data_IF_999371741699
#
_entry.id   IF_999371741699
#
_cell.length_a   1.000
_cell.length_b   1.000
_cell.length_c   1.000
_cell.angle_alpha   90.00
_cell.angle_beta   90.00
_cell.angle_gamma   90.00
#
_symmetry.space_group_name_H-M   'P 1'
#
loop_
_entity.id
_entity.type
_entity.pdbx_description
1 polymer ?
#
# COMPACT_ATOMS: atom_id res chain seq x y z
N UNK A 1 -36.75 -21.20 7.91
CA UNK A 1 -35.82 -20.11 6.90
C UNK A 1 -34.65 -20.26 7.73
N UNK A 2 -33.29 -20.33 6.95
CA UNK A 2 -32.00 -20.15 7.22
C UNK A 2 -31.56 -18.66 6.78
N UNK A 3 -31.52 -17.84 7.57
CA UNK A 3 -31.21 -16.44 7.30
C UNK A 3 -29.79 -16.96 7.51
N UNK A 4 -29.11 -16.97 6.08
CA UNK A 4 -27.17 -17.29 6.19
C UNK A 4 -26.56 -15.66 6.07
N UNK A 5 -26.54 -15.01 7.29
CA UNK A 5 -25.31 -14.04 7.43
C UNK A 5 -24.12 -13.92 7.05
N UNK A 6 -24.52 -13.65 5.96
CA UNK A 6 -22.62 -12.88 5.18
C UNK A 6 -22.34 -11.97 6.05
N UNK A 7 -21.25 -12.38 6.34
CA UNK A 7 -20.28 -11.42 7.60
C UNK A 7 -19.85 -11.09 6.29
N UNK A 8 -19.91 -9.48 5.90
CA UNK A 8 -19.02 -8.66 5.00
C UNK A 8 -17.64 -8.18 6.01
N UNK A 9 -16.70 -9.12 5.79
CA UNK A 9 -15.13 -8.79 6.18
C UNK A 9 -14.98 -7.81 5.63
N UNK A 10 -14.56 -6.84 5.55
CA UNK A 10 -13.87 -5.81 4.77
C UNK A 10 -12.59 -6.05 4.49
N UNK A 11 -12.20 -7.20 3.70
CA UNK A 11 -10.98 -7.49 2.95
C UNK A 11 -10.56 -6.21 2.24
N UNK A 12 -9.45 -5.46 2.66
CA UNK A 12 -9.08 -4.32 1.85
C UNK A 12 -8.19 -5.65 0.88
N UNK A 13 -8.42 -4.66 -0.57
CA UNK A 13 -7.26 -5.61 -1.20
C UNK A 13 -5.83 -5.42 -0.55
N UNK A 14 -5.40 -6.62 -0.49
CA UNK A 14 -4.12 -6.64 -0.45
C UNK A 14 -3.55 -7.01 -1.97
N UNK A 15 -2.73 -6.27 -2.15
CA UNK A 15 -1.81 -6.29 -3.33
C UNK A 15 -0.45 -6.72 -3.32
N UNK A 16 0.32 -7.70 -3.81
CA UNK A 16 1.81 -8.18 -3.62
C UNK A 16 2.20 -7.77 -5.22
N UNK A 17 3.38 -7.31 -5.12
CA UNK A 17 4.07 -6.35 -6.33
C UNK A 17 4.05 -5.22 -7.04
N UNK A 18 3.90 -4.37 -6.62
CA UNK A 18 4.45 -3.34 -7.98
C UNK A 18 5.91 -2.66 -8.14
N UNK A 19 6.17 -4.05 -8.90
CA UNK A 19 7.65 -3.49 -9.14
C UNK A 19 7.63 -3.25 -10.52
N UNK A 20 8.15 -2.12 -11.35
CA UNK A 20 9.77 -1.16 -10.17
C UNK A 20 8.57 -0.35 -9.31
N UNK A 21 9.32 -0.17 -8.40
CA UNK A 21 9.04 1.02 -7.47
C UNK A 21 10.61 1.72 -6.73
N UNK A 22 11.47 1.50 -7.10
CA UNK A 22 12.53 1.79 -6.52
C UNK A 22 12.95 3.28 -6.12
N UNK A 23 12.47 4.27 -6.60
CA UNK A 23 12.55 5.97 -6.92
C UNK A 23 11.14 7.02 -7.23
N UNK A 24 11.35 7.47 -6.87
CA UNK A 24 9.89 8.24 -6.90
C UNK A 24 9.56 8.52 -8.48
N UNK A 25 10.23 8.79 -9.08
CA UNK A 25 9.36 9.13 -11.05
C UNK A 25 9.10 7.34 -10.67
N UNK A 26 8.93 6.15 -10.54
CA UNK A 26 8.63 4.97 -10.91
C UNK A 26 7.76 4.29 -9.98
N UNK A 27 7.79 5.07 -9.06
CA UNK A 27 6.70 4.79 -7.59
C UNK A 27 5.40 4.22 -7.94
N UNK A 28 4.53 3.25 -7.08
CA UNK A 28 3.58 2.54 -7.65
C UNK A 28 2.35 3.43 -7.08
N UNK A 29 1.24 3.52 -8.15
CA UNK A 29 0.48 3.98 -7.90
C UNK A 29 -0.70 3.01 -7.91
N UNK A 30 -1.22 3.57 -6.48
CA UNK A 30 -2.40 2.56 -5.53
C UNK A 30 -3.53 3.18 -6.05
N UNK A 31 -4.67 2.29 -6.14
CA UNK A 31 -6.34 3.05 -5.76
C UNK A 31 -6.63 3.38 -4.41
N UNK A 32 -7.17 4.11 -4.51
CA UNK A 32 -8.05 4.45 -2.74
C UNK A 32 -8.54 3.09 -2.05
N UNK A 33 -8.88 2.40 -2.35
CA UNK A 33 -9.56 0.74 -2.05
C UNK A 33 -7.93 0.34 -1.10
N UNK A 34 -6.94 0.35 -1.56
CA UNK A 34 -5.40 -0.22 -1.18
C UNK A 34 -5.27 0.14 0.07
N UNK A 35 -5.24 -0.50 1.20
CA UNK A 35 -4.78 -0.84 2.56
C UNK A 35 -3.73 -1.08 3.21
N UNK A 36 -3.13 -1.60 2.15
CA UNK A 36 -2.14 -2.56 3.10
C UNK A 36 -1.09 -3.61 1.36
N UNK A 37 -0.01 -2.89 1.30
CA UNK A 37 0.92 -3.41 0.40
C UNK A 37 1.93 -4.43 1.21
N UNK A 38 2.26 -5.73 0.88
CA UNK A 38 2.90 -6.38 1.00
C UNK A 38 4.42 -6.53 -0.20
N UNK A 39 5.34 -6.43 0.31
CA UNK A 39 6.50 -6.53 -0.58
C UNK A 39 8.30 -7.23 0.03
N UNK A 40 9.40 -6.88 -0.37
CA UNK A 40 10.31 -7.09 0.48
C UNK A 40 11.64 -6.19 -0.26
N UNK A 41 12.58 -5.60 0.78
CA UNK A 41 13.41 -5.05 0.52
C UNK A 41 14.43 -6.50 0.19
N UNK A 42 15.50 -6.39 -0.64
CA UNK A 42 16.46 -7.06 -0.81
C UNK A 42 17.88 -6.57 -1.11
N UNK A 43 19.19 -7.42 -0.23
CA UNK A 43 20.62 -7.25 -0.17
C UNK A 43 20.87 -6.71 -1.59
N UNK A 44 21.87 -5.97 -1.63
CA UNK A 44 21.75 -5.84 -3.48
C UNK A 44 22.75 -6.99 -3.70
N UNK A 45 22.97 -7.78 -4.92
CA UNK A 45 23.43 -8.86 -5.56
C UNK A 45 25.14 -8.29 -5.74
N UNK A 46 25.72 -8.89 -4.69
CA UNK A 46 27.67 -8.30 -4.96
C UNK A 46 27.66 -8.85 -6.05
N UNK A 47 28.09 -8.07 -7.01
CA UNK A 47 28.33 -8.28 -8.16
C UNK A 47 27.98 -7.15 -9.70
N UNK A 48 26.68 -6.82 -9.48
CA UNK A 48 26.07 -5.90 -10.81
C UNK A 48 25.18 -7.37 -11.60
N UNK A 49 24.26 -6.97 -11.94
CA UNK A 49 23.50 -7.33 -12.68
C UNK A 49 23.85 -8.31 -13.99
N UNK A 50 23.00 -9.12 -14.95
CA UNK A 50 23.77 -9.63 -15.92
C UNK A 50 23.20 -8.16 -16.90
N UNK A 51 24.73 -8.20 -18.20
CA UNK A 51 24.12 -7.11 -18.76
C UNK A 51 23.21 -7.81 -19.94
N UNK A 52 21.88 -7.48 -19.83
CA UNK A 52 20.63 -7.87 -20.91
C UNK A 52 20.56 -7.53 -22.17
N UNK A 53 19.90 -8.70 -23.19
CA UNK A 53 19.66 -8.13 -24.41
C UNK A 53 18.03 -8.91 -24.44
N UNK A 54 17.30 -7.64 -24.66
CA UNK A 54 15.67 -7.82 -24.63
C UNK A 54 14.97 -7.73 -25.95
N UNK A 55 14.51 -8.85 -26.50
CA UNK A 55 13.92 -8.86 -27.98
C UNK A 55 12.44 -9.08 -28.06
N UNK A 56 11.77 -8.24 -28.71
CA UNK A 56 10.06 -8.94 -29.32
C UNK A 56 10.11 -9.43 -30.35
N UNK A 57 8.84 -10.34 -30.34
CA UNK A 57 9.22 -11.48 -31.30
C UNK A 57 7.47 -11.71 -31.83
N UNK A 58 7.51 -11.49 -33.09
CA UNK A 58 5.79 -11.96 -33.74
C UNK A 58 5.54 -13.45 -33.26
N UNK A 59 4.02 -13.79 -33.41
CA UNK A 59 3.86 -15.21 -33.07
C UNK A 59 4.12 -15.91 -33.59
N UNK A 60 5.23 -15.86 -35.05
CA UNK A 60 5.33 -16.92 -35.83
C UNK A 60 7.22 -17.07 -35.34
N UNK A 61 7.42 -16.55 -34.17
CA UNK A 61 8.78 -16.33 -33.95
C UNK A 61 9.95 -15.08 -34.56
N UNK A 62 9.41 -14.57 -35.36
CA UNK A 62 10.46 -13.77 -36.21
C UNK A 62 10.80 -12.62 -34.95
N UNK A 63 11.64 -12.02 -35.50
CA UNK A 63 12.37 -10.68 -34.17
C UNK A 63 11.50 -9.66 -34.86
N UNK A 64 11.11 -8.97 -33.99
CA UNK A 64 10.16 -7.57 -34.04
C UNK A 64 11.30 -6.33 -33.98
N UNK A 65 12.02 -6.31 -32.66
CA UNK A 65 12.83 -5.64 -31.90
C UNK A 65 13.10 -5.98 -31.25
N UNK A 66 14.64 -5.30 -30.58
CA UNK A 66 15.21 -5.85 -29.77
C UNK A 66 16.13 -4.33 -29.09
N UNK A 67 16.72 -4.19 -27.88
CA UNK A 67 17.26 -3.66 -27.47
C UNK A 67 18.59 -4.06 -26.09
N UNK A 68 20.02 -3.82 -25.87
CA UNK A 68 20.69 -4.40 -24.94
C UNK A 68 20.56 -3.28 -23.79
N UNK A 69 20.70 -1.88 -24.15
CA UNK A 69 20.79 -0.76 -22.82
C UNK A 69 19.35 -0.27 -22.69
N UNK A 70 18.83 -0.02 -21.94
CA UNK A 70 17.86 1.85 -22.01
C UNK A 70 16.82 1.44 -21.10
N UNK A 71 16.65 0.19 -20.00
CA UNK A 71 16.02 0.47 -19.27
C UNK A 71 16.29 1.32 -18.07
N UNK A 72 15.25 2.04 -17.44
CA UNK A 72 15.21 3.02 -16.63
C UNK A 72 15.52 2.27 -15.23
N UNK A 73 15.46 1.15 -15.14
CA UNK A 73 16.00 0.14 -13.78
C UNK A 73 17.41 -0.67 -13.78
N UNK A 74 18.06 -0.89 -12.80
CA UNK A 74 19.01 -1.87 -12.27
C UNK A 74 20.39 -1.13 -12.59
N UNK A 75 21.52 -1.63 -13.14
CA UNK A 75 23.02 -1.17 -12.97
C UNK A 75 23.34 -0.81 -14.37
N UNK A 76 22.37 -0.14 -15.18
CA UNK A 76 22.76 0.28 -16.73
C UNK A 76 23.10 -0.44 -17.52
N UNK A 77 22.64 -1.55 -17.51
CA UNK A 77 23.08 -2.97 -18.37
C UNK A 77 22.10 -3.82 -18.44
N UNK A 78 20.81 -2.98 -18.66
CA UNK A 78 19.05 -3.98 -18.52
C UNK A 78 19.00 -2.84 -19.91
N UNK A 79 18.27 -4.34 -20.32
CA UNK A 79 17.61 -3.64 -21.45
C UNK A 79 16.56 -3.45 -21.21
N UNK A 80 15.53 -2.39 -22.31
CA UNK A 80 14.26 -1.85 -22.48
C UNK A 80 13.56 -1.89 -23.76
N UNK A 81 12.32 -1.91 -24.02
CA UNK A 81 11.54 -2.16 -25.21
C UNK A 81 10.04 -1.08 -24.98
N UNK A 82 9.89 0.25 -26.04
CA UNK A 82 9.08 0.92 -25.67
C UNK A 82 7.77 0.79 -26.89
N UNK A 83 6.60 1.01 -26.55
CA UNK A 83 5.80 1.37 -27.50
C UNK A 83 5.26 0.07 -28.79
N UNK A 84 5.96 -1.09 -28.30
CA UNK A 84 5.60 -2.01 -28.69
C UNK A 84 4.20 -2.85 -29.43
N UNK A 85 4.26 -2.72 -30.14
CA UNK A 85 2.93 -3.54 -30.53
C UNK A 85 2.66 -4.80 -30.49
N UNK A 86 1.15 -4.94 -29.69
CA UNK A 86 0.73 -6.26 -29.09
C UNK A 86 0.55 -7.69 -30.49
N UNK A 87 0.83 -8.55 -30.58
CA UNK A 87 0.85 -9.88 -31.94
C UNK A 87 -0.68 -9.89 -32.36
N UNK A 88 -1.11 -9.94 -33.32
CA UNK A 88 -2.49 -9.83 -34.01
C UNK A 88 -3.46 -11.15 -33.05
N UNK A 89 -2.93 -12.09 -32.52
CA UNK A 89 -3.11 -13.55 -32.02
C UNK A 89 -3.35 -12.56 -30.25
N UNK A 90 -2.95 -11.65 -29.89
CA UNK A 90 -3.25 -11.13 -28.51
C UNK A 90 -2.13 -11.04 -27.97
N UNK A 91 -0.90 -12.08 -28.26
CA UNK A 91 0.33 -12.24 -27.59
C UNK A 91 1.37 -11.24 -27.31
N UNK A 92 1.95 -11.85 -26.48
CA UNK A 92 3.39 -10.70 -26.14
C UNK A 92 4.45 -11.87 -26.19
N UNK A 93 5.45 -11.74 -26.92
CA UNK A 93 6.31 -13.02 -26.94
C UNK A 93 7.60 -11.97 -26.65
N UNK A 94 8.59 -12.21 -25.69
CA UNK A 94 9.88 -11.78 -25.42
C UNK A 94 11.02 -12.73 -25.40
N UNK A 95 11.95 -12.35 -25.51
CA UNK A 95 12.83 -13.71 -25.12
C UNK A 95 14.05 -12.36 -24.35
N UNK A 96 14.86 -12.59 -23.41
CA UNK A 96 16.02 -12.38 -22.64
C UNK A 96 17.24 -13.15 -22.97
N UNK A 97 18.13 -12.42 -23.21
CA UNK A 97 19.83 -13.27 -23.04
C UNK A 97 20.65 -12.24 -22.59
N UNK A 98 22.08 -12.66 -23.34
CA UNK A 98 22.99 -11.58 -22.63
C UNK A 98 23.40 -10.72 -23.42
N UNK A 99 24.21 -9.81 -22.90
CA UNK A 99 24.53 -8.66 -24.47
C UNK A 99 25.23 -9.38 -25.70
N UNK A 100 24.84 -8.17 -27.09
CA UNK A 100 25.78 -9.11 -27.70
C UNK A 100 25.16 -10.16 -28.70
N UNK A 101 24.01 -11.18 -27.92
CA UNK A 101 23.57 -11.92 -28.60
C UNK A 101 21.67 -11.07 -29.44
N UNK A 102 22.15 -10.42 -30.61
CA UNK A 102 20.98 -10.05 -31.24
C UNK A 102 20.33 -10.62 -31.95
N UNK A 103 20.14 -12.14 -32.21
CA UNK A 103 19.73 -13.08 -32.92
C UNK A 103 18.85 -14.46 -31.82
N UNK A 104 19.23 -13.95 -30.30
CA UNK A 104 18.90 -14.69 -29.72
C UNK A 104 19.07 -16.06 -29.62
N UNK A 105 20.31 -16.67 -30.13
CA UNK A 105 20.42 -18.01 -30.67
C UNK A 105 21.87 -18.67 -29.31
N UNK A 106 21.63 -17.53 -28.13
CA UNK A 106 22.74 -17.92 -27.36
C UNK A 106 24.04 -17.90 -27.45
N UNK A 107 24.88 -17.33 -28.46
CA UNK A 107 26.01 -17.15 -28.58
C UNK A 107 26.14 -15.89 -28.99
N UNK A 108 26.98 -15.02 -28.39
CA UNK A 108 27.73 -14.12 -28.93
C UNK A 108 27.82 -13.61 -30.39
N UNK A 109 27.70 -12.64 -30.89
CA UNK A 109 27.33 -12.46 -32.13
C UNK A 109 28.82 -11.77 -33.22
N UNK A 110 29.90 -11.52 -31.95
CA UNK A 110 31.21 -10.92 -31.99
C UNK A 110 31.67 -11.70 -32.17
N UNK A 111 32.17 -12.82 -31.10
CA UNK A 111 32.53 -13.73 -30.94
C UNK A 111 32.43 -15.44 -31.43
N UNK A 112 31.15 -15.21 -31.51
CA UNK A 112 30.52 -16.80 -31.70
C UNK A 112 30.57 -17.93 -30.89
N UNK A 113 30.60 -17.34 -29.57
CA UNK A 113 30.76 -18.21 -28.43
C UNK A 113 29.50 -17.50 -27.34
N UNK A 114 28.84 -18.58 -26.72
CA UNK A 114 28.23 -18.43 -25.31
C UNK A 114 28.33 -17.36 -24.93
N UNK A 115 27.20 -16.39 -24.95
CA UNK A 115 27.77 -15.34 -23.56
C UNK A 115 28.05 -15.37 -22.42
N UNK A 116 28.24 -14.93 -21.95
CA UNK A 116 28.87 -14.94 -20.54
C UNK A 116 28.22 -14.40 -19.75
N UNK A 117 27.05 -13.57 -19.89
CA UNK A 117 26.13 -12.54 -18.57
C UNK A 117 25.39 -14.12 -18.01
N UNK A 118 25.33 -13.72 -16.54
CA UNK A 118 24.63 -14.77 -15.89
C UNK A 118 24.17 -13.70 -14.32
N UNK A 119 22.73 -14.39 -14.15
CA UNK A 119 22.17 -13.46 -13.05
C UNK A 119 20.85 -13.45 -12.99
N UNK A 120 20.26 -13.16 -11.77
CA UNK A 120 18.56 -13.01 -11.49
C UNK A 120 18.45 -11.86 -12.63
N UNK A 121 16.82 -11.66 -12.99
CA UNK A 121 16.42 -10.35 -13.80
C UNK A 121 15.03 -10.15 -13.01
N UNK A 122 14.23 -8.90 -13.05
CA UNK A 122 12.98 -9.28 -12.87
C UNK A 122 12.89 -8.38 -14.89
N UNK A 123 11.28 -8.77 -15.20
CA UNK A 123 11.03 -8.21 -16.43
C UNK A 123 9.35 -7.36 -16.24
N UNK A 124 9.50 -6.45 -16.25
CA UNK A 124 7.93 -5.57 -15.87
C UNK A 124 7.65 -5.37 -17.66
N UNK A 125 6.14 -5.99 -18.27
CA UNK A 125 5.35 -5.44 -19.01
C UNK A 125 4.33 -4.68 -18.64
N UNK A 126 4.31 -3.80 -19.25
CA UNK A 126 3.05 -2.72 -19.05
C UNK A 126 2.28 -3.03 -20.54
N UNK A 127 1.31 -2.71 -20.71
CA UNK A 127 0.61 -2.95 -21.77
C UNK A 127 -0.85 -1.92 -21.75
N UNK A 128 -0.37 -1.27 -22.38
CA UNK A 128 -1.21 0.01 -23.38
C UNK A 128 -2.80 0.05 -24.29
N UNK A 129 -3.52 0.57 -24.01
CA UNK A 129 -4.77 0.39 -24.90
C UNK A 129 -4.28 1.69 -26.23
N UNK A 130 -4.92 1.76 -27.49
CA UNK A 130 -4.62 2.83 -28.37
C UNK A 130 -4.76 4.20 -27.95
N UNK A 131 -5.39 4.27 -27.00
CA UNK A 131 -5.76 5.84 -25.74
C UNK A 131 -4.67 6.44 -25.11
N UNK A 132 -3.60 5.06 -25.23
CA UNK A 132 -2.81 5.31 -23.81
C UNK A 132 -3.11 5.34 -22.53
N UNK A 133 -3.98 4.31 -22.34
CA UNK A 133 -4.42 3.80 -20.84
C UNK A 133 -4.02 2.67 -20.68
N UNK A 134 -3.41 2.58 -19.29
CA UNK A 134 -2.99 1.61 -19.12
C UNK A 134 -4.16 0.16 -18.74
N UNK A 135 -4.02 -1.16 -19.42
CA UNK A 135 -4.69 -2.22 -19.56
C UNK A 135 -4.49 -3.49 -19.10
N UNK A 136 -2.91 -3.36 -18.47
CA UNK A 136 -2.37 -4.63 -17.93
C UNK A 136 -0.74 -4.31 -17.28
N UNK A 137 -0.85 -4.92 -16.51
CA UNK A 137 0.87 -5.51 -15.77
C UNK A 137 1.22 -6.39 -15.69
N UNK A 138 2.49 -6.96 -16.05
CA UNK A 138 3.06 -8.32 -15.77
C UNK A 138 4.11 -7.95 -15.02
N UNK A 139 4.70 -8.79 -13.78
CA UNK A 139 6.08 -8.66 -13.48
C UNK A 139 6.34 -10.42 -14.08
N UNK A 140 7.88 -10.78 -14.68
CA UNK A 140 8.07 -11.95 -14.38
C UNK A 140 9.59 -11.98 -14.52
N UNK A 141 10.38 -13.10 -13.69
CA UNK A 141 10.78 -13.56 -13.14
C UNK A 141 12.37 -14.13 -14.22
N UNK A 142 13.38 -14.37 -14.29
CA UNK A 142 14.21 -14.78 -15.17
C UNK A 142 15.50 -15.22 -13.79
N UNK A 143 16.44 -15.92 -14.54
CA UNK A 143 17.84 -16.10 -14.04
C UNK A 143 18.78 -16.29 -15.64
N UNK A 144 19.35 -15.80 -16.13
CA UNK A 144 20.30 -16.01 -16.87
C UNK A 144 21.38 -16.76 -16.77
N UNK A 145 21.79 -17.46 -17.59
CA UNK A 145 22.98 -18.14 -17.74
C UNK A 145 23.67 -17.93 -18.86
N UNK A 146 24.85 -18.48 -19.04
CA UNK A 146 25.49 -18.56 -20.21
C UNK A 146 25.23 -18.96 -20.84
N UNK A 147 25.34 -18.79 -22.54
CA UNK A 147 24.89 -18.88 -23.83
C UNK A 147 23.25 -19.45 -23.31
N UNK A 148 22.42 -18.79 -22.45
CA UNK A 148 20.88 -19.02 -22.07
C UNK A 148 20.27 -18.22 -23.31
N UNK A 149 19.23 -18.54 -23.74
CA UNK A 149 18.15 -17.62 -23.73
C UNK A 149 16.49 -18.00 -23.17
N UNK A 150 16.28 -17.15 -22.06
CA UNK A 150 15.29 -17.00 -22.12
C UNK A 150 13.76 -16.95 -22.51
N UNK A 151 12.74 -17.52 -22.55
CA UNK A 151 11.08 -16.81 -23.92
C UNK A 151 10.29 -16.86 -22.68
N UNK A 152 9.51 -15.68 -22.90
CA UNK A 152 8.40 -15.48 -21.45
C UNK A 152 7.11 -15.28 -23.03
N UNK A 153 6.01 -15.49 -22.77
CA UNK A 153 4.95 -15.34 -23.24
C UNK A 153 4.02 -15.10 -22.39
N UNK A 154 3.38 -13.92 -22.51
CA UNK A 154 2.02 -13.44 -21.77
C UNK A 154 0.83 -13.90 -23.41
N UNK A 155 -0.53 -14.48 -23.29
CA UNK A 155 -1.47 -15.05 -23.72
C UNK A 155 -3.07 -15.15 -22.94
N UNK A 156 -4.00 -14.82 -23.59
CA UNK A 156 -5.21 -14.76 -22.85
C UNK A 156 -5.41 -13.74 -22.06
N UNK A 157 -5.18 -13.01 -21.63
CA UNK A 157 -5.51 -11.35 -20.88
C UNK A 157 -6.60 -10.92 -22.19
N UNK A 158 -6.81 -11.06 -23.37
CA UNK A 158 -7.83 -10.22 -24.19
C UNK A 158 -7.37 -9.30 -24.87
N UNK A 159 -5.97 -8.85 -24.63
CA UNK A 159 -5.48 -7.43 -25.34
C UNK A 159 -5.43 -7.96 -26.86
N UNK A 160 -5.89 -6.53 -27.95
CA UNK A 160 -5.89 -6.24 -28.94
C UNK A 160 -4.37 -5.61 -30.13
N UNK A 161 -4.75 -6.21 -31.26
CA UNK A 161 -3.77 -5.84 -32.01
C UNK A 161 -3.80 -4.64 -32.09
N UNK A 162 -4.44 -3.43 -31.56
CA UNK A 162 -4.38 -2.23 -31.88
C UNK A 162 -3.60 -1.46 -30.19
N UNK A 163 -2.93 -2.60 -29.13
CA UNK A 163 -2.73 -2.06 -27.86
C UNK A 163 -1.16 -2.40 -28.79
N UNK A 164 -0.52 -1.86 -27.28
CA UNK A 164 0.65 -1.83 -27.49
C UNK A 164 1.82 -2.02 -26.12
N UNK A 165 2.83 -2.11 -25.80
CA UNK A 165 3.35 -2.37 -24.34
C UNK A 165 4.85 -1.74 -24.30
N UNK A 166 5.22 -1.55 -23.13
CA UNK A 166 6.66 -1.58 -22.75
C UNK A 166 7.28 -2.65 -21.67
N UNK A 167 8.43 -2.88 -22.25
CA UNK A 167 8.92 -4.09 -21.58
C UNK A 167 10.24 -3.49 -21.27
N UNK A 168 10.05 -3.62 -19.54
CA UNK A 168 11.62 -3.25 -18.90
C UNK A 168 12.40 -4.04 -18.18
N UNK A 169 13.73 -4.43 -18.12
CA UNK A 169 14.17 -5.12 -17.30
C UNK A 169 15.03 -4.55 -16.09
N UNK A 170 14.81 -5.05 -15.28
CA UNK A 170 15.79 -4.97 -13.53
C UNK A 170 16.59 -5.85 -13.45
N UNK A 171 17.83 -5.30 -13.51
CA UNK A 171 19.15 -6.59 -14.35
C UNK A 171 19.55 -6.82 -12.95
N UNK A 172 19.24 -6.29 -11.65
CA UNK A 172 19.64 -6.12 -10.58
C UNK A 172 18.40 -6.47 -9.24
N UNK A 173 17.78 -7.20 -10.03
CA UNK A 173 16.27 -7.37 -9.22
C UNK A 173 17.12 -7.99 -7.42
N UNK A 174 16.06 -6.96 -6.79
CA UNK A 174 17.26 -6.94 -5.31
C UNK A 174 18.30 -6.40 -5.24
N UNK A 175 18.81 -5.56 -5.66
CA UNK A 175 20.01 -4.81 -6.41
C UNK A 175 19.80 -3.46 -5.26
N UNK A 176 20.70 -2.11 -5.99
CA UNK A 176 21.10 -1.11 -5.34
C UNK A 176 19.80 -0.56 -5.11
N UNK A 177 18.79 -1.19 -5.96
CA UNK A 177 17.57 0.30 -6.29
C UNK A 177 16.51 -0.49 -5.39
N UNK A 178 16.32 -1.77 -5.11
CA UNK A 178 15.32 -2.79 -4.14
C UNK A 178 15.62 -2.53 -2.76
N UNK A 179 16.06 -1.29 -2.56
CA UNK A 179 16.62 -1.04 -1.35
C UNK A 179 15.77 0.00 -0.67
N UNK A 180 14.70 0.44 -1.82
CA UNK A 180 13.54 1.38 -1.06
C UNK A 180 12.18 0.75 -2.27
N UNK A 181 10.77 1.35 -1.43
CA UNK A 181 10.05 0.72 -2.22
C UNK A 181 9.12 2.21 -1.99
N UNK A 182 8.65 2.85 -3.18
CA UNK A 182 7.91 3.78 -3.35
C UNK A 182 6.48 3.76 -3.70
N UNK A 183 5.55 4.19 -3.26
CA UNK A 183 4.19 4.26 -3.52
C UNK A 183 3.36 5.19 -3.17
N UNK A 184 2.22 5.67 -4.04
CA UNK A 184 1.75 6.58 -4.43
C UNK A 184 0.07 6.06 -4.11
N UNK A 185 -0.78 6.86 -2.68
CA UNK A 185 -2.10 6.23 -2.76
C UNK A 185 -2.89 7.49 -3.32
N UNK A 186 -3.32 7.42 -4.11
CA UNK A 186 -4.49 8.30 -4.71
C UNK A 186 -5.82 8.30 -4.58
N UNK A 187 -6.77 9.33 -4.61
CA UNK A 187 -7.95 9.04 -4.69
C UNK A 187 -8.34 9.12 -3.49
N UNK A 188 -7.65 10.05 -2.25
CA UNK A 188 -8.19 9.79 -0.49
C UNK A 188 -8.29 11.17 -0.98
N UNK A 189 -9.43 10.74 0.54
CA UNK A 189 -10.53 12.18 0.63
C UNK A 189 -9.10 13.02 1.35
N UNK A 190 -9.27 14.09 0.66
CA UNK A 190 -8.56 15.43 0.94
C UNK A 190 -8.98 16.30 2.24
N UNK A 191 -8.35 16.13 3.36
CA UNK A 191 -8.62 16.64 4.42
C UNK A 191 -8.85 15.81 5.94
N UNK A 192 -8.95 14.00 5.03
CA UNK A 192 -8.83 13.02 6.15
C UNK A 192 -7.53 12.90 6.97
N UNK A 193 -7.44 12.56 7.80
CA UNK A 193 -6.24 12.09 8.63
C UNK A 193 -5.79 10.55 8.27
N UNK A 194 -4.85 10.01 8.09
CA UNK A 194 -4.13 9.03 8.07
C UNK A 194 -3.10 8.86 8.90
N UNK A 195 -2.92 7.45 8.99
CA UNK A 195 -1.66 6.33 8.97
C UNK A 195 -1.20 5.61 8.42
N UNK A 196 -0.25 5.63 8.65
CA UNK A 196 0.65 4.30 7.55
C UNK A 196 1.91 3.98 8.50
N UNK A 197 2.00 2.78 8.52
CA UNK A 197 2.82 2.18 9.29
C UNK A 197 3.59 0.71 8.87
N UNK A 198 4.23 0.61 9.13
CA UNK A 198 5.05 -1.16 8.63
C UNK A 198 4.60 -1.85 9.77
N UNK A 199 4.40 -2.99 9.48
CA UNK A 199 4.18 -4.49 10.44
C UNK A 199 4.73 -5.51 10.54
N UNK A 200 4.73 -5.94 11.37
CA UNK A 200 5.45 -7.01 11.64
C UNK A 200 5.44 -8.59 10.58
N UNK A 201 5.85 -9.14 9.93
CA UNK A 201 5.97 -10.18 8.90
C UNK A 201 7.29 -11.46 9.27
N UNK A 202 7.40 -12.28 8.23
CA UNK A 202 7.81 -13.42 8.40
C UNK A 202 9.83 -12.61 7.41
N UNK A 203 10.89 -12.64 8.78
CA UNK A 203 12.19 -12.10 7.71
C UNK A 203 12.30 -10.84 7.81
N UNK A 204 12.04 -10.27 9.17
CA UNK A 204 11.27 -8.34 9.47
C UNK A 204 13.31 -8.63 9.79
N UNK A 205 13.32 -7.11 9.20
CA UNK A 205 14.18 -5.65 9.11
C UNK A 205 13.34 -4.82 9.76
N UNK A 206 15.29 -3.74 10.45
CA UNK A 206 14.63 -2.25 11.15
C UNK A 206 14.06 -1.76 9.39
N UNK A 207 12.78 -1.11 9.95
CA UNK A 207 12.05 -0.26 8.61
C UNK A 207 12.89 1.77 8.82
N UNK A 208 12.66 1.88 7.66
CA UNK A 208 12.54 3.31 7.62
C UNK A 208 11.43 4.01 6.53
N UNK A 209 10.48 4.88 7.28
CA UNK A 209 8.67 4.72 6.50
C UNK A 209 9.18 6.62 5.90
N UNK A 210 9.06 6.94 4.87
CA UNK A 210 9.35 8.28 4.80
C UNK A 210 7.63 8.82 4.07
N UNK A 211 7.33 10.27 4.71
CA UNK A 211 6.60 10.65 3.63
C UNK A 211 6.73 11.71 2.70
N UNK A 212 6.63 11.96 1.34
CA UNK A 212 6.78 12.77 0.49
C UNK A 212 5.75 14.14 -0.06
N UNK A 213 6.08 14.48 -0.59
CA UNK A 213 5.33 16.02 -0.85
C UNK A 213 5.35 15.39 -2.55
N UNK A 214 4.92 16.48 -3.81
CA UNK A 214 4.67 15.97 -4.87
C UNK A 214 6.01 16.31 -5.65
N UNK A 215 6.60 17.04 -5.66
CA UNK A 215 7.94 17.32 -5.76
C UNK A 215 9.46 16.47 -5.15
N UNK A 216 8.80 15.61 -4.46
CA UNK A 216 9.73 14.64 -3.67
C UNK A 216 10.38 15.37 -2.76
N UNK A 217 10.13 15.78 -1.86
CA UNK A 217 10.75 16.74 -0.64
C UNK A 217 9.97 16.16 0.46
N UNK A 218 10.66 15.53 1.33
CA UNK A 218 10.46 14.59 2.59
C UNK A 218 9.40 15.70 3.54
N UNK A 219 8.54 15.53 3.59
CA UNK A 219 7.60 16.13 4.61
C UNK A 219 7.96 15.41 6.45
N UNK A 220 7.66 14.02 6.40
CA UNK A 220 8.16 13.49 7.65
C UNK A 220 8.68 11.87 7.16
N UNK A 221 9.54 11.46 8.61
CA UNK A 221 9.67 10.15 8.67
C UNK A 221 9.87 9.82 9.90
N UNK A 222 10.16 8.51 10.10
CA UNK A 222 9.91 7.87 11.50
C UNK A 222 10.67 6.07 11.25
N UNK A 223 11.59 5.96 12.12
CA UNK A 223 12.42 4.41 12.21
C UNK A 223 11.41 3.09 13.09
N UNK A 224 11.00 3.98 14.22
CA UNK A 224 10.58 3.19 15.06
C UNK A 224 9.01 3.25 16.01
N UNK A 225 8.63 4.80 15.58
CA UNK A 225 7.22 4.78 15.61
C UNK A 225 5.82 3.84 16.17
N UNK A 226 6.56 2.61 15.47
CA UNK A 226 5.54 1.40 15.18
C UNK A 226 6.08 0.31 16.55
N UNK A 227 6.71 1.01 17.37
CA UNK A 227 7.75 -0.17 18.27
C UNK A 227 8.53 -0.78 18.23
N UNK A 228 9.61 -0.79 18.37
CA UNK A 228 10.86 -1.88 17.57
C UNK A 228 11.41 -1.72 16.75
N UNK A 229 10.99 -2.48 15.57
CA UNK A 229 11.92 -2.44 14.62
C UNK A 229 11.11 -1.19 13.38
N UNK A 230 9.84 -0.63 13.93
CA UNK A 230 8.63 -0.99 13.07
C UNK A 230 8.45 0.41 12.66
N UNK A 231 7.99 1.33 11.24
CA UNK A 231 7.93 2.67 11.38
C UNK A 231 6.64 3.34 11.34
N UNK A 232 6.06 4.24 11.84
CA UNK A 232 4.91 4.58 11.55
C UNK A 232 4.72 6.15 11.76
N UNK A 233 4.12 6.97 11.04
CA UNK A 233 3.62 8.24 10.68
C UNK A 233 2.63 8.39 10.35
N UNK A 234 2.20 9.68 10.79
CA UNK A 234 0.41 9.99 10.74
C UNK A 234 0.39 11.57 10.44
N UNK A 235 -0.81 12.03 9.80
CA UNK A 235 -1.08 13.47 9.27
C UNK A 235 -2.26 13.51 8.72
N UNK A 236 -2.35 14.82 7.67
CA UNK A 236 -3.39 14.82 7.19
C UNK A 236 -3.55 14.81 5.56
N UNK A 237 -4.00 14.05 5.11
CA UNK A 237 -4.13 13.42 3.30
C UNK A 237 -4.18 15.12 2.93
N UNK A 238 -3.09 15.28 1.81
CA UNK A 238 -3.37 16.97 0.95
C UNK A 238 -4.41 17.09 0.43
N UNK A 239 -4.70 18.25 0.04
CA UNK A 239 -5.34 18.43 -0.79
C UNK A 239 -5.42 18.03 -2.41
N UNK A 240 -5.05 17.05 -3.27
CA UNK A 240 -4.62 16.33 -4.38
C UNK A 240 -5.25 15.36 -3.93
N UNK A 241 -5.96 14.75 -2.69
CA UNK A 241 -6.11 13.39 -2.60
C UNK A 241 -4.56 12.42 -2.50
N UNK A 242 -3.55 12.17 -2.16
CA UNK A 242 -2.06 12.01 -2.73
C UNK A 242 -1.62 11.93 -1.71
N UNK A 243 -0.98 10.54 -0.91
CA UNK A 243 -0.35 10.54 -0.39
C UNK A 243 1.41 9.42 -1.21
N UNK A 244 2.23 10.20 -0.85
CA UNK A 244 3.69 9.56 -1.53
C UNK A 244 3.98 8.95 -0.58
N UNK A 245 4.78 7.71 -0.14
CA UNK A 245 5.17 7.09 0.94
C UNK A 245 6.49 6.44 0.03
N UNK A 246 7.67 5.99 1.06
CA UNK A 246 8.71 4.92 0.62
C UNK A 246 8.82 4.27 1.90
N UNK A 247 8.91 3.03 2.08
CA UNK A 247 9.50 2.15 3.27
C UNK A 247 11.24 1.39 2.35
N UNK A 248 11.95 2.04 3.34
CA UNK A 248 13.64 1.70 3.09
C UNK A 248 13.83 0.88 4.36
N UNK A 249 15.15 0.44 4.77
CA UNK A 249 16.07 -0.09 5.77
C UNK A 249 17.04 0.95 6.60
N UNK A 250 16.79 0.42 7.89
CA UNK A 250 17.60 1.42 8.79
C UNK A 250 18.90 1.00 8.51
N UNK A 251 19.63 2.30 8.40
CA UNK A 251 19.54 3.72 9.02
C UNK A 251 19.49 4.36 7.43
N UNK A 252 18.72 4.67 6.44
CA UNK A 252 18.82 4.84 5.42
C UNK A 252 17.92 6.41 5.48
N UNK A 253 18.12 7.58 6.32
CA UNK A 253 17.55 8.72 6.59
C UNK A 253 17.73 9.78 5.73
N UNK A 254 18.35 9.93 4.59
CA UNK A 254 18.71 10.33 3.49
C UNK A 254 17.75 9.32 2.05
N UNK A 255 16.91 8.71 2.17
CA UNK A 255 16.78 7.97 1.15
C UNK A 255 17.33 7.85 -0.15
N UNK A 256 18.41 7.14 -0.29
CA UNK A 256 19.21 7.07 -1.12
C UNK A 256 19.18 5.35 -1.16
N UNK A 257 18.92 4.51 -0.56
CA UNK A 257 18.84 2.97 -0.50
C UNK A 257 20.26 2.62 0.13
N UNK A 258 21.35 3.31 1.33
CA UNK A 258 22.13 3.22 1.91
C UNK A 258 22.10 2.87 3.17
N UNK A 259 21.47 1.38 2.61
CA UNK A 259 21.19 0.38 4.10
C UNK A 259 22.24 -0.73 3.72
N UNK A 260 22.22 -2.05 4.29
CA UNK A 260 22.13 -3.51 4.47
C UNK A 260 21.00 -4.40 4.77
N UNK A 261 19.66 -3.80 5.38
CA UNK A 261 18.67 -4.63 5.53
C UNK A 261 18.02 -4.96 4.30
N UNK A 262 17.39 -5.90 4.39
CA UNK A 262 16.73 -7.30 3.63
C UNK A 262 15.95 -7.86 4.16
N UNK A 263 14.68 -8.16 3.75
CA UNK A 263 13.63 -8.49 4.42
C UNK A 263 12.37 -8.35 3.59
N UNK A 264 11.32 -8.94 4.11
CA UNK A 264 10.09 -8.74 3.93
C UNK A 264 9.53 -7.84 5.00
N UNK A 265 8.49 -7.05 4.15
CA UNK A 265 7.52 -5.60 5.12
C UNK A 265 6.39 -5.75 4.61
N UNK A 266 5.48 -5.16 5.43
CA UNK A 266 4.13 -4.81 4.88
C UNK A 266 3.99 -3.53 5.08
N UNK A 267 3.08 -2.80 4.57
CA UNK A 267 3.11 -1.22 5.01
C UNK A 267 1.02 -1.00 5.19
N UNK A 268 0.53 -1.02 6.19
CA UNK A 268 -0.62 -0.52 6.45
C UNK A 268 -1.06 0.89 6.22
N UNK A 269 -2.38 1.64 5.30
CA UNK A 269 -2.54 2.60 5.59
C UNK A 269 -3.97 2.53 6.09
N UNK A 270 -4.39 2.97 7.76
CA UNK A 270 -4.98 3.19 8.44
C UNK A 270 -5.90 4.64 8.07
N UNK A 271 -7.07 4.74 7.76
CA UNK A 271 -8.28 6.33 7.39
C UNK A 271 -9.04 5.85 8.36
N UNK A 272 -8.32 6.49 9.57
CA UNK A 272 -9.67 6.06 10.71
C UNK A 272 -10.51 7.21 10.92
N UNK A 273 -11.65 7.16 11.03
CA UNK A 273 -12.91 8.21 11.13
C UNK A 273 -12.69 9.16 11.58
N UNK A 274 -13.13 10.82 11.50
CA UNK A 274 -13.13 11.79 12.27
C UNK A 274 -13.58 11.43 14.41
N UNK A 275 -12.78 11.77 14.57
CA UNK A 275 -12.91 11.23 16.32
C UNK A 275 -12.67 9.45 16.77
N UNK A 276 -11.83 9.07 16.07
CA UNK A 276 -10.94 8.01 16.39
C UNK A 276 -10.03 8.50 17.41
N UNK A 277 -9.77 8.80 18.51
CA UNK A 277 -8.62 9.15 19.12
C UNK A 277 -7.64 8.22 19.55
N UNK A 278 -8.43 6.97 20.25
CA UNK A 278 -7.18 5.88 20.20
C UNK A 278 -7.08 4.75 19.21
N UNK A 279 -7.21 5.30 17.89
CA UNK A 279 -7.16 4.44 16.87
C UNK A 279 -7.62 2.95 17.07
N UNK A 280 -8.85 2.93 17.48
CA UNK A 280 -8.95 1.38 17.75
C UNK A 280 -10.28 1.00 16.97
N UNK A 281 -10.51 1.94 15.88
CA UNK A 281 -11.16 2.07 14.68
C UNK A 281 -13.07 1.95 14.98
N UNK A 282 -12.94 2.31 16.23
CA UNK A 282 -13.93 2.55 16.73
C UNK A 282 -14.66 4.50 17.10
N UNK A 283 -15.77 5.06 17.18
CA UNK A 283 -15.87 6.19 17.59
C UNK A 283 -17.05 5.84 19.02
N UNK A 284 -16.16 6.38 20.20
CA UNK A 284 -17.30 6.47 20.78
C UNK A 284 -16.87 6.92 22.01
N UNK A 285 -17.23 6.64 23.23
CA UNK A 285 -16.74 7.75 24.59
C UNK A 285 -15.86 7.59 24.80
N UNK A 286 -14.64 6.96 24.78
CA UNK A 286 -13.75 6.79 25.22
C UNK A 286 -12.84 7.68 24.65
N UNK A 287 -13.41 8.31 22.95
CA UNK A 287 -12.00 9.29 22.30
C UNK A 287 -13.09 10.71 22.68
N UNK A 288 -14.16 10.58 22.93
CA UNK A 288 -14.51 11.87 23.76
C UNK A 288 -14.09 12.31 24.83
N UNK A 289 -13.52 11.45 25.82
CA UNK A 289 -12.86 11.21 26.96
C UNK A 289 -11.50 12.54 26.52
N UNK A 290 -10.77 11.94 25.51
CA UNK A 290 -9.47 12.26 24.89
C UNK A 290 -9.76 13.92 25.08
N UNK A 291 -10.87 13.95 23.48
CA UNK A 291 -11.15 15.44 23.31
C UNK A 291 -11.87 16.21 24.46
N UNK A 292 -12.31 16.10 25.18
CA UNK A 292 -13.08 17.10 26.71
C UNK A 292 -11.68 16.91 27.64
N UNK A 293 -11.19 16.17 27.85
CA UNK A 293 -9.63 16.16 28.59
C UNK A 293 -8.59 17.54 27.60
N UNK A 294 -8.53 17.52 26.48
CA UNK A 294 -7.89 18.36 26.25
C UNK A 294 -8.71 19.72 25.27
N UNK A 295 -9.78 20.14 25.74
CA UNK A 295 -10.44 21.10 25.37
C UNK A 295 -9.71 22.43 25.08
N UNK A 296 -10.01 23.12 24.28
CA UNK A 296 -9.15 24.06 24.20
C UNK A 296 -7.19 24.27 24.18
N UNK A 297 -7.00 23.00 24.47
CA UNK A 297 -5.36 23.11 24.05
C UNK A 297 -5.04 23.33 22.93
N UNK A 298 -3.80 23.84 22.34
CA UNK A 298 -2.86 24.38 20.99
C UNK A 298 -1.93 23.12 20.96
N UNK A 299 -1.49 23.34 19.63
CA UNK A 299 -0.33 22.17 19.78
C UNK A 299 -0.70 20.58 19.84
N UNK A 300 -1.53 20.69 19.52
CA UNK A 300 -2.16 19.07 19.84
C UNK A 300 -2.04 18.22 18.50
N UNK A 301 -2.19 16.91 18.78
CA UNK A 301 -2.29 16.00 17.71
C UNK A 301 -3.59 15.21 17.32
N UNK A 302 -4.01 14.45 16.55
CA UNK A 302 -5.50 13.86 16.21
C UNK A 302 -5.49 12.37 17.35
N UNK A 303 -4.60 11.91 18.15
CA UNK A 303 -4.38 11.21 19.22
C UNK A 303 -4.49 11.92 20.64
N UNK A 304 -4.34 13.32 20.73
CA UNK A 304 -5.31 14.46 21.55
C UNK A 304 -6.50 14.55 21.65
N UNK A 305 -7.30 14.44 20.32
CA UNK A 305 -8.54 15.04 19.90
C UNK A 305 -8.83 16.38 19.07
N UNK A 306 -7.50 16.33 18.43
CA UNK A 306 -7.43 17.29 17.39
C UNK A 306 -7.97 16.38 15.79
N UNK A 307 -9.42 16.79 15.73
CA UNK A 307 -9.83 15.34 14.72
C UNK A 307 -9.55 16.59 13.18
N UNK A 308 -9.12 17.49 13.11
CA UNK A 308 -9.40 18.10 11.85
C UNK A 308 -7.70 18.64 11.82
N UNK A 309 -7.12 18.34 12.49
CA UNK A 309 -5.68 18.59 12.56
C UNK A 309 -4.99 20.14 11.89
N UNK A 310 -5.86 21.09 12.91
CA UNK A 310 -5.87 22.71 12.58
C UNK A 310 -4.96 23.03 13.79
N UNK A 311 -4.47 22.20 14.72
CA UNK A 311 -3.48 22.26 16.13
C UNK A 311 -4.40 23.22 17.06
N UNK A 312 -5.59 22.88 17.08
CA UNK A 312 -6.58 23.55 18.34
C UNK A 312 -7.47 22.07 18.45
N UNK A 313 -7.78 21.72 20.03
CA UNK A 313 -9.03 21.27 19.79
C UNK A 313 -9.99 22.13 20.55
N UNK A 314 -11.03 21.75 19.72
CA UNK A 314 -12.26 23.02 19.89
C UNK A 314 -13.64 22.05 19.63
N UNK A 315 -14.14 22.37 18.73
CA UNK A 315 -15.81 22.52 18.87
C UNK A 315 -16.08 22.04 17.71
N UNK A 316 -14.61 22.04 16.42
CA UNK A 316 -15.01 21.84 15.02
C UNK A 316 -14.60 19.82 15.37
N UNK A 317 -13.93 19.61 16.19
CA UNK A 317 -13.60 18.72 16.46
C UNK A 317 -14.11 17.75 16.82
N UNK A 318 -15.15 18.08 17.75
CA UNK A 318 -16.50 17.63 18.53
C UNK A 318 -17.65 17.45 17.65
N UNK A 319 -17.65 18.04 16.34
CA UNK A 319 -18.40 18.12 15.49
C UNK A 319 -18.18 17.02 14.38
N UNK A 320 -16.73 16.48 14.42
CA UNK A 320 -16.04 15.28 13.59
C UNK A 320 -16.18 13.79 14.20
N UNK A 321 -16.29 14.21 15.85
CA UNK A 321 -16.44 12.73 16.55
C UNK A 321 -18.07 12.48 17.02
N UNK A 322 -19.10 13.68 16.92
CA UNK A 322 -20.07 13.71 16.62
C UNK A 322 -20.73 13.11 15.32
N UNK A 323 -20.13 13.68 14.32
CA UNK A 323 -20.89 12.88 12.66
C UNK A 323 -20.62 11.25 13.21
N UNK A 324 -19.66 11.22 13.87
CA UNK A 324 -19.13 9.86 13.57
C UNK A 324 -19.07 8.62 14.54
N UNK A 325 -20.06 9.13 15.49
CA UNK A 325 -20.48 8.94 16.91
C UNK A 325 -20.95 7.39 16.78
N UNK A 326 -20.13 6.06 17.63
CA UNK A 326 -21.27 4.97 17.10
C UNK A 326 -20.45 4.51 15.31
N UNK A 327 -19.51 5.10 15.01
CA UNK A 327 -18.48 3.81 13.69
C UNK A 327 -17.97 3.34 14.77
N UNK A 328 -17.67 2.20 13.69
CA UNK A 328 -17.31 0.67 14.32
C UNK A 328 -18.01 -0.59 14.96
N UNK A 329 -18.96 0.17 15.00
CA UNK A 329 -20.37 -0.98 15.68
C UNK A 329 -20.93 -1.48 15.17
N UNK A 330 -21.32 -2.64 14.69
CA UNK A 330 -22.01 -3.41 14.57
C UNK A 330 -23.48 -3.00 14.20
N UNK A 331 -24.04 -2.69 13.46
CA UNK A 331 -25.48 -1.96 12.44
C UNK A 331 -26.28 -3.17 13.69
N UNK A 332 -26.64 -2.27 14.41
CA UNK A 332 -28.26 -2.84 14.85
C UNK A 332 -27.49 -2.83 16.45
N UNK A 333 -26.29 -2.56 17.08
CA UNK A 333 -26.15 -2.36 18.71
C UNK A 333 -27.27 -1.47 19.16
N UNK A 334 -28.37 -1.75 19.92
CA UNK A 334 -29.21 -1.01 20.64
C UNK A 334 -28.81 -0.59 21.69
N UNK A 335 -28.64 0.73 21.59
CA UNK A 335 -28.86 1.67 22.61
C UNK A 335 -29.09 1.39 24.24
N UNK A 336 -28.22 0.77 25.06
CA UNK A 336 -28.92 0.46 26.36
C UNK A 336 -30.03 1.35 26.69
N UNK A 337 -31.30 1.19 26.98
CA UNK A 337 -32.23 1.96 27.06
C UNK A 337 -32.30 2.15 28.66
N UNK A 338 -32.18 3.74 28.79
CA UNK A 338 -31.64 4.55 29.78
C UNK A 338 -32.44 3.62 31.19
N UNK A 339 -31.70 3.16 32.46
CA UNK A 339 -32.41 2.47 33.14
C UNK A 339 -33.68 3.30 34.13
N UNK A 340 -33.79 4.35 33.80
CA UNK A 340 -35.18 4.93 33.80
C UNK A 340 -36.69 4.13 34.31
N UNK A 341 -36.61 3.14 33.48
CA UNK A 341 -37.49 1.93 34.02
C UNK A 341 -37.02 1.31 35.04
N UNK A 342 -35.77 0.65 35.71
CA UNK A 342 -36.11 0.33 36.67
C UNK A 342 -35.70 1.22 37.84
N UNK A 343 -35.48 2.54 37.53
CA UNK A 343 -36.05 3.77 38.72
C UNK A 343 -36.64 3.85 39.15
N UNK A 344 -38.14 3.80 37.93
CA UNK A 344 -39.37 4.09 38.36
C UNK A 344 -40.51 3.10 39.07
N UNK A 345 -40.61 1.25 38.93
CA UNK A 345 -40.70 0.49 39.60
C UNK A 345 -40.91 0.36 41.17
N UNK A 346 -39.70 0.69 41.56
CA UNK A 346 -39.17 0.40 43.47
C UNK A 346 -39.82 2.04 43.94
N UNK A 347 -39.99 3.03 43.27
CA UNK A 347 -40.48 4.58 43.79
C UNK A 347 -41.59 4.38 44.02
N UNK A 348 -42.28 3.73 42.21
CA UNK A 348 -44.14 3.48 42.27
C UNK A 348 -44.47 2.00 43.63
N UNK A 349 -43.80 1.34 44.17
CA UNK A 349 -44.32 0.45 44.76
C UNK A 349 -44.14 1.08 45.97
N UNK A 350 -43.00 1.61 46.57
CA UNK A 350 -42.82 2.46 47.73
C UNK A 350 -43.75 3.35 47.73
N UNK A 351 -44.25 4.47 46.86
CA UNK A 351 -45.94 5.22 46.91
C UNK A 351 -46.87 4.38 47.39
N UNK A 352 -47.53 3.44 46.67
CA UNK A 352 -48.21 2.84 46.74
C UNK A 352 -48.52 2.10 48.44
N UNK A 353 -47.24 1.63 48.44
CA UNK A 353 -47.03 0.92 50.07
C UNK A 353 -47.15 1.92 51.50
N UNK A 354 -46.62 3.50 50.87
CA UNK A 354 -46.77 4.43 51.91
C UNK A 354 -48.57 4.96 52.12
N UNK A 355 -49.06 4.37 50.75
CA UNK A 355 -51.18 5.03 51.20
C UNK A 355 -51.27 3.88 51.40
N UNK A 356 -51.30 2.63 51.98
CA UNK A 356 -51.63 1.77 52.29
C UNK A 356 -52.34 1.27 53.50
N UNK A 357 -50.54 2.07 54.36
CA UNK A 357 -50.48 2.41 55.80
C UNK A 357 -51.22 3.39 56.32
N UNK A 358 -51.60 4.20 55.78
CA UNK A 358 -52.24 5.53 56.44
C UNK A 358 -53.86 5.81 56.11
N UNK A 359 -53.93 4.35 55.56
CA UNK A 359 -55.96 4.24 55.96
C UNK A 359 -56.38 3.33 57.04
N UNK A 360 -55.44 2.47 57.68
CA UNK A 360 -55.90 1.89 58.69
C UNK A 360 -55.37 2.38 60.27
N UNK A 361 -55.88 3.59 60.63
CA UNK A 361 -55.62 4.26 61.70
C UNK A 361 -56.73 5.03 61.82
N UNK A 362 -57.95 4.24 62.51
CA UNK A 362 -59.07 4.33 63.33
C UNK A 362 -60.37 3.37 62.85
N UNK A 363 -60.41 2.35 64.02
CA UNK A 363 -61.44 3.05 65.17
C UNK A 363 -60.85 1.73 66.51
N UNK A 364 -61.44 2.47 67.65
CA UNK A 364 -61.29 1.68 68.67
C UNK A 364 -62.61 2.34 69.49
N UNK A 365 -63.09 1.52 69.88
CA UNK A 365 -63.91 1.31 71.05
C UNK A 365 -63.20 1.54 71.82
#
# INVERSE_FOLDING_TARGET
MTVCLVLLTCTGTALGQFEPNDDFGSRAVLDPSVRTVSDSLTAGAPGGGPDTTLGAFTAAGSLIEYNDDGSPYGDGYASALYDVSVNADGSIRLKVSGAQDYDFDGSDDYWGTPHEQAGPYDLYVTVFDSGDVQIGSHALNGTLTAGGVLSHTLSGYGYGASDYFQALIDNTPGGAEDRMDWMTFTGLSAGAHFEARTVAVAGQFDTVLGWFDNDGVVIEYDDDGAGGLFSRIGGTVPGDGKLNLTVTGYADFLFQGDHSQSGNYTLELLLPPGGDANLDGMVDGLDYNTWSLNYLMEEMLWIEGDFNDDGVIDGLDYNLWSLNYHYGYPEGAAVPEPVTAVLLVPAGLMAALRRRRRGAREVRP
#
